data_IF_182746694615
#
_entry.id   IF_182746694615
#
_cell.length_a   1.000
_cell.length_b   1.000
_cell.length_c   1.000
_cell.angle_alpha   90.00
_cell.angle_beta   90.00
_cell.angle_gamma   90.00
#
_symmetry.space_group_name_H-M   'P 1'
#
loop_
_entity.id
_entity.type
_entity.pdbx_description
1 polymer ?
#
# COMPACT_ATOMS: atom_id res chain seq x y z
N UNK A 1 -1.39 14.39 -22.20
CA UNK A 1 -0.13 14.97 -22.25
C UNK A 1 -0.70 15.74 -20.76
N UNK A 2 -0.41 15.57 -19.61
CA UNK A 2 -1.33 15.97 -18.71
C UNK A 2 -1.27 17.50 -18.18
N UNK A 3 -2.33 18.54 -18.30
CA UNK A 3 -1.72 19.63 -17.51
C UNK A 3 -1.64 19.83 -16.34
N UNK A 4 -0.35 20.87 -15.48
CA UNK A 4 -0.51 20.64 -14.35
C UNK A 4 -1.48 21.42 -13.94
N UNK A 5 -2.22 21.06 -12.43
CA UNK A 5 -3.68 21.49 -11.85
C UNK A 5 -3.49 22.21 -10.65
N UNK A 6 -3.72 23.40 -11.04
CA UNK A 6 -3.79 24.38 -9.73
C UNK A 6 -4.05 23.95 -8.32
N UNK A 7 -3.63 23.62 -7.15
CA UNK A 7 -3.69 23.44 -5.63
C UNK A 7 -5.12 23.75 -5.32
N UNK A 8 -5.39 25.19 -5.36
CA UNK A 8 -6.11 26.00 -4.73
C UNK A 8 -7.71 25.92 -5.49
N UNK A 9 -8.00 25.14 -6.45
CA UNK A 9 -8.83 24.74 -7.55
C UNK A 9 -9.73 23.56 -6.92
N UNK A 10 -10.73 23.82 -6.09
CA UNK A 10 -11.44 22.58 -5.82
C UNK A 10 -12.31 21.64 -7.08
N UNK A 11 -11.79 20.91 -7.24
CA UNK A 11 -12.13 19.81 -8.00
C UNK A 11 -12.32 17.99 -7.80
N UNK A 12 -13.42 17.92 -7.65
CA UNK A 12 -13.50 16.05 -7.54
C UNK A 12 -13.36 15.51 -8.44
N UNK A 13 -12.21 14.55 -8.34
CA UNK A 13 -12.03 13.58 -9.40
C UNK A 13 -13.23 12.47 -10.07
N UNK A 14 -13.75 12.48 -11.35
CA UNK A 14 -14.69 12.00 -11.94
C UNK A 14 -14.30 10.43 -12.24
N UNK A 15 -13.09 10.43 -12.69
CA UNK A 15 -12.90 9.22 -13.28
C UNK A 15 -12.30 8.25 -12.23
N UNK A 16 -12.11 7.31 -11.54
CA UNK A 16 -11.43 6.18 -11.08
C UNK A 16 -9.98 5.75 -11.49
N UNK A 17 -9.62 5.94 -12.77
CA UNK A 17 -8.33 5.89 -12.23
C UNK A 17 -7.56 4.67 -12.72
N UNK A 18 -8.43 3.56 -12.32
CA UNK A 18 -7.92 2.17 -11.76
C UNK A 18 -8.13 1.61 -13.71
N UNK A 19 -6.84 0.48 -13.54
CA UNK A 19 -6.46 -0.77 -14.73
C UNK A 19 -8.04 -1.20 -14.50
N UNK A 20 -7.80 -2.31 -16.20
CA UNK A 20 -8.75 -2.94 -15.73
C UNK A 20 -8.83 -4.75 -15.32
N UNK A 21 -8.69 -4.67 -14.14
CA UNK A 21 -8.89 -5.81 -13.27
C UNK A 21 -9.58 -6.71 -13.55
N UNK A 22 -10.71 -6.54 -13.97
CA UNK A 22 -12.01 -7.78 -13.58
C UNK A 22 -11.61 -8.53 -15.43
N UNK A 23 -11.50 -7.44 -16.12
CA UNK A 23 -11.16 -8.07 -17.69
C UNK A 23 -9.63 -8.71 -17.82
N UNK A 24 -8.54 -8.34 -17.50
CA UNK A 24 -7.12 -8.60 -17.06
C UNK A 24 -7.41 -10.46 -17.03
N UNK A 25 -8.01 -10.45 -15.05
CA UNK A 25 -8.26 -11.55 -14.70
C UNK A 25 -8.86 -12.58 -15.73
N UNK A 26 -9.98 -12.02 -16.06
CA UNK A 26 -11.09 -12.93 -16.89
C UNK A 26 -9.84 -13.73 -18.27
N UNK A 27 -8.80 -12.45 -19.09
CA UNK A 27 -8.44 -12.71 -19.80
C UNK A 27 -6.70 -13.92 -19.62
N UNK A 28 -6.96 -14.01 -18.20
CA UNK A 28 -5.67 -15.17 -17.39
C UNK A 28 -4.47 -14.06 -17.70
N UNK A 29 -4.65 -13.30 -17.12
CA UNK A 29 -3.53 -12.02 -16.79
C UNK A 29 -3.14 -12.16 -15.51
N UNK A 30 -2.24 -12.53 -14.58
CA UNK A 30 -1.80 -11.78 -13.48
C UNK A 30 -2.46 -10.44 -13.32
N UNK A 31 -2.68 -10.18 -12.08
CA UNK A 31 -3.17 -8.46 -11.31
C UNK A 31 -2.77 -8.23 -9.98
N UNK A 32 -2.38 -7.73 -9.46
CA UNK A 32 -1.57 -7.25 -8.16
C UNK A 32 -2.15 -5.95 -7.83
N UNK A 33 -1.96 -5.92 -6.82
CA UNK A 33 -2.45 -4.15 -6.08
C UNK A 33 -1.30 -3.99 -4.89
N UNK A 34 -0.81 -3.09 -4.93
CA UNK A 34 0.60 -2.07 -4.51
C UNK A 34 -0.30 -1.14 -3.87
N UNK A 35 0.75 -0.50 -2.45
CA UNK A 35 0.61 0.65 -1.62
C UNK A 35 1.33 1.97 -2.75
N UNK A 36 1.92 1.89 -3.63
CA UNK A 36 2.91 2.46 -4.55
C UNK A 36 3.69 3.47 -3.80
N UNK A 37 2.95 4.54 -3.42
CA UNK A 37 3.94 5.44 -2.83
C UNK A 37 2.97 5.83 -1.20
N UNK A 38 4.20 5.97 -0.16
CA UNK A 38 3.48 6.34 1.45
C UNK A 38 4.64 7.51 1.87
N UNK A 39 3.61 8.12 2.17
CA UNK A 39 4.17 9.87 2.81
C UNK A 39 4.70 10.56 2.01
N UNK A 40 4.88 10.74 0.93
CA UNK A 40 5.47 11.01 -0.35
C UNK A 40 4.36 11.94 -0.55
N UNK A 41 4.92 13.34 -2.46
CA UNK A 41 4.58 13.71 -2.65
C UNK A 41 3.36 13.31 -3.49
N UNK A 42 3.70 12.03 -3.97
CA UNK A 42 2.38 11.55 -4.60
C UNK A 42 1.34 10.89 -3.92
N UNK A 43 1.54 10.70 -3.03
CA UNK A 43 0.70 9.82 -1.68
C UNK A 43 1.14 10.38 -0.29
N UNK A 44 0.79 11.26 0.12
CA UNK A 44 0.99 12.14 1.55
C UNK A 44 0.50 11.63 2.73
N UNK A 45 -0.46 10.38 2.71
CA UNK A 45 -0.94 9.03 3.41
C UNK A 45 -0.42 7.93 3.77
N UNK A 46 -0.75 7.18 4.38
CA UNK A 46 -0.80 5.50 4.41
C UNK A 46 0.09 5.41 5.55
N UNK A 47 0.64 3.48 5.94
CA UNK A 47 0.73 3.12 6.84
C UNK A 47 1.44 2.00 6.41
N UNK A 48 1.87 1.59 4.82
CA UNK A 48 1.80 0.36 4.52
C UNK A 48 0.91 -0.69 4.46
N UNK A 49 -0.43 -0.72 5.35
CA UNK A 49 -1.41 -1.77 5.54
C UNK A 49 -1.82 -2.41 4.28
N UNK A 50 -1.10 -3.53 3.95
CA UNK A 50 -1.79 -4.38 2.95
C UNK A 50 -3.18 -4.68 2.65
N UNK A 51 -3.84 -4.64 3.52
CA UNK A 51 -5.38 -4.70 4.00
C UNK A 51 -5.90 -3.69 3.98
N UNK A 52 -5.55 -2.41 4.13
CA UNK A 52 -5.78 -1.68 3.51
C UNK A 52 -5.88 -0.93 2.41
N UNK A 53 -4.85 -1.10 1.51
CA UNK A 53 -4.35 -1.47 0.00
C UNK A 53 -5.63 -2.37 -0.58
N UNK A 54 -5.94 -3.29 -0.06
CA UNK A 54 -6.93 -4.19 -0.78
C UNK A 54 -8.20 -3.84 -0.37
N UNK A 55 -8.52 -3.62 0.60
CA UNK A 55 -9.98 -3.27 0.71
C UNK A 55 -10.15 -1.83 -0.16
N UNK A 56 -9.41 -0.88 -0.49
CA UNK A 56 -9.73 0.27 -1.59
C UNK A 56 -9.51 -0.01 -2.91
N UNK A 57 -8.58 -1.49 -2.98
CA UNK A 57 -8.76 -2.20 -4.56
C UNK A 57 -10.16 -3.13 -4.70
N UNK A 58 -10.43 -3.55 -3.66
CA UNK A 58 -12.01 -3.89 -3.49
C UNK A 58 -12.95 -3.00 -3.65
N UNK A 59 -13.23 -1.21 -3.66
CA UNK A 59 -14.31 -0.63 -3.40
C UNK A 59 -14.41 0.23 -4.50
N UNK A 60 -12.68 0.20 -5.21
CA UNK A 60 -12.63 1.13 -6.17
C UNK A 60 -12.59 0.43 -7.37
N UNK A 61 -12.35 -0.95 -7.11
CA UNK A 61 -12.86 -1.80 -8.62
C UNK A 61 -14.22 -2.97 -8.80
N UNK A 62 -15.14 -2.41 -7.73
CA UNK A 62 -16.50 -3.18 -7.82
C UNK A 62 -16.07 -4.65 -7.83
N UNK A 63 -15.30 -5.33 -6.81
CA UNK A 63 -14.92 -6.72 -6.83
C UNK A 63 -15.50 -7.45 -5.49
N UNK A 64 -16.49 -6.56 -5.14
CA UNK A 64 -17.41 -7.00 -3.90
C UNK A 64 -18.36 -7.86 -4.57
N UNK A 65 -18.92 -7.45 -5.91
CA UNK A 65 -19.90 -8.11 -6.98
C UNK A 65 -19.55 -9.80 -7.03
N UNK A 66 -18.11 -10.09 -6.88
CA UNK A 66 -17.46 -11.49 -7.30
C UNK A 66 -18.68 -12.68 -6.60
N UNK A 67 -18.00 -13.51 -7.47
CA UNK A 67 -19.35 -14.85 -7.12
C UNK A 67 -19.19 -15.12 -5.75
N UNK A 68 -17.75 -15.09 -5.08
CA UNK A 68 -17.58 -15.87 -4.11
C UNK A 68 -16.85 -14.64 -3.15
N UNK A 69 -16.93 -14.74 -1.85
CA UNK A 69 -16.30 -13.79 -0.78
C UNK A 69 -14.89 -14.06 -0.61
N UNK A 70 -14.08 -13.37 -0.76
CA UNK A 70 -12.48 -13.09 -0.81
C UNK A 70 -12.04 -13.57 -2.23
N UNK A 71 -12.70 -13.71 -2.96
CA UNK A 71 -12.22 -13.93 -4.30
C UNK A 71 -11.17 -13.45 -4.77
N UNK A 72 -10.84 -11.91 -4.44
CA UNK A 72 -10.04 -10.86 -4.78
C UNK A 72 -8.80 -10.86 -3.83
N UNK A 73 -8.85 -11.98 -2.94
CA UNK A 73 -7.56 -12.18 -1.81
C UNK A 73 -6.51 -12.09 -2.15
N UNK A 74 -6.11 -12.56 -3.77
CA UNK A 74 -5.38 -12.93 -4.46
C UNK A 74 -4.30 -12.00 -4.99
N UNK A 75 -4.99 -11.12 -5.11
CA UNK A 75 -4.63 -9.27 -5.56
C UNK A 75 -2.98 -8.92 -4.42
N UNK A 76 -3.65 -9.47 -3.22
CA UNK A 76 -2.08 -9.09 -2.50
C UNK A 76 -1.75 -9.67 -1.80
N UNK A 77 -1.85 -11.04 -2.32
CA UNK A 77 -1.06 -12.47 -1.76
C UNK A 77 -0.60 -13.15 -2.75
N UNK A 78 -1.22 -14.13 -3.17
CA UNK A 78 -0.39 -15.54 -4.20
C UNK A 78 -0.13 -14.17 -5.29
N UNK A 79 -1.32 -13.45 -6.01
CA UNK A 79 -0.63 -12.96 -7.42
C UNK A 79 0.27 -11.77 -6.85
N UNK A 80 0.83 -10.95 -5.86
CA UNK A 80 1.45 -10.43 -5.82
C UNK A 80 2.81 -10.88 -5.21
N UNK A 81 3.23 -12.43 -4.44
CA UNK A 81 4.34 -13.05 -4.39
C UNK A 81 4.60 -13.74 -6.01
N UNK A 82 3.84 -13.71 -6.81
CA UNK A 82 4.39 -14.16 -8.11
C UNK A 82 4.76 -13.00 -9.20
N UNK A 83 4.19 -12.14 -8.78
CA UNK A 83 4.73 -10.69 -9.56
C UNK A 83 6.16 -9.95 -9.30
N UNK A 84 6.56 -10.19 -7.71
CA UNK A 84 7.99 -10.51 -6.98
C UNK A 84 8.60 -11.48 -7.47
N UNK A 85 8.62 -12.14 -8.45
CA UNK A 85 9.58 -14.14 -8.46
C UNK A 85 9.56 -14.42 -7.16
N UNK A 86 8.95 -14.44 -6.32
CA UNK A 86 8.49 -15.09 -5.37
C UNK A 86 8.38 -16.39 -5.66
N UNK A 87 8.80 -17.51 -4.31
CA UNK A 87 8.05 -18.92 -4.47
C UNK A 87 6.58 -18.90 -4.09
N UNK A 88 6.00 -19.05 -5.09
CA UNK A 88 3.76 -19.21 -4.73
C UNK A 88 3.95 -20.11 -3.83
N UNK A 89 4.75 -21.28 -3.84
CA UNK A 89 4.17 -22.52 -2.81
C UNK A 89 4.30 -21.85 -1.21
N UNK A 90 5.33 -20.73 -0.86
CA UNK A 90 5.38 -20.26 0.34
C UNK A 90 4.84 -19.09 0.60
N UNK A 91 3.78 -18.66 -0.81
CA UNK A 91 2.90 -17.75 -0.43
C UNK A 91 0.85 -17.89 -0.05
N UNK A 92 1.47 -19.52 -0.63
CA UNK A 92 -0.19 -20.67 -0.22
C UNK A 92 -0.26 -20.84 1.04
N UNK A 93 -1.16 -21.01 1.94
CA UNK A 93 -1.57 -22.12 3.24
C UNK A 93 -1.63 -23.12 2.43
N UNK A 94 -0.89 -23.96 2.86
CA UNK A 94 -0.22 -25.10 2.36
C UNK A 94 0.03 -26.53 2.99
N UNK A 95 -0.54 -27.61 3.05
CA UNK A 95 0.27 -28.83 4.46
C UNK A 95 1.71 -28.65 3.97
N UNK A 96 2.87 -28.58 4.71
CA UNK A 96 4.23 -29.29 4.94
C UNK A 96 4.74 -27.63 4.06
N UNK A 97 4.17 -26.42 3.97
CA UNK A 97 4.71 -25.56 3.67
C UNK A 97 5.39 -24.85 4.85
N UNK A 98 6.25 -23.58 4.94
CA UNK A 98 6.48 -22.82 6.30
C UNK A 98 5.07 -22.11 6.78
N UNK A 99 5.09 -21.97 8.13
CA UNK A 99 4.04 -21.27 8.42
C UNK A 99 4.26 -19.93 8.94
N UNK A 100 3.91 -18.89 7.65
CA UNK A 100 4.04 -18.06 7.13
C UNK A 100 2.31 -17.49 6.55
N UNK A 101 2.15 -16.55 7.69
CA UNK A 101 0.37 -16.01 7.65
C UNK A 101 -0.10 -15.23 8.55
N UNK A 102 -0.82 -14.71 7.92
CA UNK A 102 -1.42 -13.46 8.81
C UNK A 102 -3.07 -14.07 9.51
N UNK A 103 -3.05 -13.66 10.92
CA UNK A 103 -4.13 -14.30 11.51
C UNK A 103 -5.40 -12.94 11.44
N UNK A 104 -6.27 -13.24 11.72
CA UNK A 104 -7.72 -11.94 11.84
C UNK A 104 -8.42 -12.13 13.22
N UNK A 105 -8.30 -12.13 14.29
CA UNK A 105 -9.29 -13.07 15.20
C UNK A 105 -10.52 -12.53 15.50
N UNK A 106 -10.50 -11.30 14.88
CA UNK A 106 -11.93 -10.39 15.03
C UNK A 106 -12.79 -10.79 13.83
N UNK A 107 -12.45 -11.44 12.78
CA UNK A 107 -12.99 -11.89 11.58
C UNK A 107 -13.51 -13.48 11.21
N UNK A 108 -14.34 -13.85 10.87
CA UNK A 108 -14.58 -15.06 10.37
C UNK A 108 -15.14 -15.27 9.11
N UNK A 109 -15.15 -14.05 8.17
CA UNK A 109 -15.32 -14.19 6.66
C UNK A 109 -14.50 -12.70 6.07
N UNK A 110 -14.64 -12.69 5.08
CA UNK A 110 -14.46 -11.65 4.35
C UNK A 110 -15.12 -10.27 4.33
N UNK A 111 -16.55 -10.26 4.56
CA UNK A 111 -17.64 -9.43 5.18
C UNK A 111 -17.05 -8.29 6.43
N UNK A 112 -17.10 -9.21 7.44
CA UNK A 112 -16.29 -8.88 8.66
C UNK A 112 -14.15 -8.75 8.69
N UNK A 113 -13.92 -8.92 7.73
CA UNK A 113 -12.48 -8.40 7.47
C UNK A 113 -12.35 -7.20 6.85
N UNK A 114 -13.30 -7.16 5.72
CA UNK A 114 -12.78 -5.72 5.35
C UNK A 114 -13.88 -4.90 6.19
N UNK A 115 -14.30 -4.83 7.24
CA UNK A 115 -15.40 -3.70 7.71
C UNK A 115 -14.55 -2.83 8.33
N UNK A 116 -13.27 -3.69 8.74
CA UNK A 116 -12.44 -3.14 9.94
C UNK A 116 -11.26 -2.82 9.43
N UNK A 117 -9.91 -1.88 9.89
CA UNK A 117 -8.87 -2.23 10.06
C UNK A 117 -7.96 -3.60 10.04
N UNK A 118 -8.76 -4.26 11.55
CA UNK A 118 -7.81 -4.93 12.04
C UNK A 118 -6.34 -4.99 12.48
N UNK A 119 -6.26 -3.87 13.29
CA UNK A 119 -4.61 -3.80 14.15
C UNK A 119 -4.69 -4.56 14.67
N UNK A 120 -5.27 -5.72 15.30
CA UNK A 120 -4.85 -6.59 15.73
C UNK A 120 -4.54 -7.95 15.60
N UNK A 121 -4.19 -7.80 14.44
CA UNK A 121 -4.19 -9.06 13.48
C UNK A 121 -2.46 -9.64 13.82
N UNK A 122 -2.69 -11.28 13.97
CA UNK A 122 -1.51 -11.39 14.39
C UNK A 122 -0.85 -12.23 13.55
N UNK A 123 0.66 -11.84 12.89
CA UNK A 123 1.62 -12.22 11.87
C UNK A 123 2.63 -13.07 12.40
N UNK A 124 2.14 -14.63 11.62
CA UNK A 124 3.55 -15.75 12.15
C UNK A 124 4.19 -15.95 11.17
N UNK A 125 5.53 -15.84 11.38
CA UNK A 125 6.71 -16.49 10.69
C UNK A 125 6.95 -17.84 11.14
N UNK A 126 7.08 -19.00 9.78
CA UNK A 126 7.95 -19.69 10.37
C UNK A 126 7.32 -20.29 11.71
N UNK A 127 6.13 -20.55 12.24
CA UNK A 127 5.48 -20.63 13.47
C UNK A 127 5.20 -19.94 14.58
N UNK A 128 5.93 -18.42 14.42
CA UNK A 128 6.09 -18.15 15.52
C UNK A 128 5.53 -16.67 15.46
N UNK A 129 4.69 -16.44 16.16
CA UNK A 129 3.97 -15.02 16.15
C UNK A 129 5.30 -13.89 16.46
N UNK A 130 5.07 -12.76 15.86
CA UNK A 130 5.50 -11.65 15.63
C UNK A 130 5.19 -10.71 16.63
N UNK A 131 5.77 -10.37 17.81
CA UNK A 131 5.55 -9.50 19.12
C UNK A 131 6.11 -8.31 18.99
N UNK A 132 6.71 -7.71 17.86
CA UNK A 132 7.56 -6.57 17.75
C UNK A 132 6.69 -5.95 17.68
N UNK A 133 7.20 -4.54 19.11
CA UNK A 133 6.11 -3.43 19.12
C UNK A 133 6.97 -2.39 18.38
N UNK A 134 6.35 -1.42 17.63
CA UNK A 134 6.44 -0.46 16.96
C UNK A 134 8.04 0.39 18.33
N UNK A 135 8.81 1.40 17.61
CA UNK A 135 9.92 2.14 18.31
C UNK A 135 8.80 3.33 18.68
N UNK A 136 8.86 3.86 19.84
CA UNK A 136 8.56 5.15 19.90
C UNK A 136 8.92 6.09 18.97
N UNK A 137 8.35 7.21 18.20
CA UNK A 137 8.96 8.29 17.31
C UNK A 137 10.45 8.46 18.14
N UNK A 138 10.72 9.17 19.56
CA UNK A 138 11.90 9.73 19.43
C UNK A 138 12.84 8.63 19.60
N UNK A 139 12.94 7.20 19.81
CA UNK A 139 13.87 6.60 19.44
C UNK A 139 14.12 6.65 17.81
N UNK A 140 13.64 7.05 17.10
CA UNK A 140 14.40 7.57 15.29
C UNK A 140 14.45 8.92 15.01
N UNK A 141 14.18 9.52 16.42
CA UNK A 141 14.52 11.00 15.95
C UNK A 141 16.23 11.57 15.66
N UNK A 142 17.09 10.56 15.90
CA UNK A 142 18.58 10.72 15.51
C UNK A 142 18.79 10.22 14.16
N UNK A 143 17.54 9.67 13.68
CA UNK A 143 17.61 8.80 12.37
C UNK A 143 17.41 10.51 11.11
N UNK A 144 16.14 10.98 11.58
CA UNK A 144 16.07 12.24 10.83
C UNK A 144 16.93 13.72 11.13
N UNK A 145 17.35 13.88 12.34
CA UNK A 145 18.39 14.66 12.26
C UNK A 145 19.91 14.56 11.75
N UNK A 146 19.66 13.85 11.03
CA UNK A 146 21.61 13.37 10.63
C UNK A 146 20.70 13.42 8.81
N UNK A 147 19.84 13.92 8.32
CA UNK A 147 19.91 13.81 6.96
C UNK A 147 20.05 15.73 6.48
N UNK A 148 21.08 16.03 5.95
CA UNK A 148 21.13 16.87 5.40
C UNK A 148 20.71 16.93 3.85
N UNK A 149 19.85 16.83 3.76
CA UNK A 149 18.72 16.57 2.14
C UNK A 149 19.64 18.02 1.45
N UNK A 150 20.65 17.57 0.74
CA UNK A 150 21.25 18.05 -0.41
C UNK A 150 20.15 17.97 -2.04
N UNK A 151 19.53 19.05 -1.56
CA UNK A 151 18.28 19.17 -2.50
C UNK A 151 18.70 19.58 -3.96
N UNK A 152 19.24 18.58 -4.89
CA UNK A 152 19.90 19.42 -6.19
C UNK A 152 18.82 20.47 -7.33
N UNK A 153 18.92 21.36 -6.54
CA UNK A 153 17.89 21.91 -7.66
C UNK A 153 18.21 22.53 -8.94
N UNK A 154 18.99 21.71 -9.63
CA UNK A 154 19.18 22.10 -10.95
C UNK A 154 18.19 20.87 -11.82
N UNK A 155 17.63 20.10 -11.08
CA UNK A 155 16.54 19.03 -11.77
C UNK A 155 14.90 19.84 -11.63
N UNK A 156 15.42 21.18 -10.93
CA UNK A 156 13.68 21.60 -11.05
C UNK A 156 13.57 22.17 -12.74
N UNK A 157 12.39 21.36 -12.83
CA UNK A 157 12.00 21.79 -14.68
C UNK A 157 11.14 23.27 -14.06
N UNK A 158 10.73 23.42 -13.38
CA UNK A 158 10.00 24.98 -13.46
C UNK A 158 11.03 26.40 -13.82
N UNK A 159 10.97 26.43 -15.26
CA UNK A 159 11.76 27.60 -15.94
C UNK A 159 10.84 28.48 -15.12
N UNK A 160 11.54 29.42 -14.76
CA UNK A 160 11.19 30.87 -14.05
C UNK A 160 10.92 31.50 -12.65
N UNK A 161 11.05 30.64 -11.87
CA UNK A 161 11.07 30.94 -10.37
C UNK A 161 12.60 31.20 -9.85
N UNK A 162 12.86 32.55 -9.41
CA UNK A 162 13.87 32.99 -8.60
C UNK A 162 13.61 32.40 -7.22
N UNK A 163 14.51 31.41 -6.40
CA UNK A 163 14.05 30.88 -5.59
C UNK A 163 15.28 31.71 -4.25
N UNK A 164 15.17 32.28 -3.63
CA UNK A 164 16.07 32.43 -2.85
C UNK A 164 16.25 31.04 -1.85
N UNK A 165 17.20 30.75 -1.04
CA UNK A 165 17.35 29.81 -0.14
C UNK A 165 17.00 30.28 0.97
N UNK A 166 15.41 29.56 1.75
CA UNK A 166 14.63 29.36 3.02
C UNK A 166 15.43 28.24 3.47
N UNK A 167 16.08 28.68 5.15
CA UNK A 167 16.42 27.81 5.88
C UNK A 167 15.30 27.52 6.94
N UNK A 168 15.00 26.68 6.74
CA UNK A 168 14.08 26.02 8.11
C UNK A 168 14.66 26.04 9.33
N UNK A 169 14.34 26.70 10.29
CA UNK A 169 15.02 26.42 11.58
C UNK A 169 13.76 25.41 12.42
N UNK A 170 13.93 24.30 12.38
CA UNK A 170 13.00 23.65 13.81
C UNK A 170 13.39 24.26 15.23
N UNK A 171 12.53 24.89 15.67
CA UNK A 171 12.15 25.44 17.28
C UNK A 171 11.38 24.23 17.68
#
# INVERSE_FOLDING_TARGET
>A
MGTAVDRDEPRTPLWRGLTLLQELRAAGVPVAAASDNVRDWWHPYGDYDILAVWREAVAMGHLDTAPCEGDWADLVTVAAATAMGGDVTAAAVAVGAPANLVLFPGARRFSELLARPHADRLVIRGGKPQDSELPPYSDLDDLMEGLVLTVDTSQVVLRGATVEPMRYHLS
#
